data_IF_082412216066
#
_entry.id   IF_082412216066
#
_cell.length_a   1.000
_cell.length_b   1.000
_cell.length_c   1.000
_cell.angle_alpha   90.00
_cell.angle_beta   90.00
_cell.angle_gamma   90.00
#
_symmetry.space_group_name_H-M   'P 1'
#
loop_
_entity.id
_entity.type
_entity.pdbx_description
1 polymer ?
#
# COMPACT_ATOMS: atom_id res chain seq x y z
N UNK A 1 -7.77 -25.44 -26.50
CA UNK A 1 -7.44 -24.49 -25.49
C UNK A 1 -7.59 -25.40 -23.86
N UNK A 2 -6.53 -25.08 -23.19
CA UNK A 2 -6.64 -26.08 -22.14
C UNK A 2 -7.40 -25.60 -20.49
N UNK A 3 -7.98 -24.34 -20.66
CA UNK A 3 -8.24 -23.55 -19.80
C UNK A 3 -9.25 -22.40 -20.29
N UNK A 4 -10.21 -22.34 -19.03
CA UNK A 4 -11.24 -21.22 -19.93
C UNK A 4 -10.09 -19.44 -19.70
N UNK A 5 -9.63 -19.33 -18.23
CA UNK A 5 -8.54 -18.37 -17.75
C UNK A 5 -7.14 -18.74 -17.88
N UNK A 6 -7.19 -17.35 -18.43
CA UNK A 6 -4.85 -17.39 -17.81
C UNK A 6 -5.01 -16.01 -17.16
N UNK A 7 -4.63 -16.07 -15.73
CA UNK A 7 -4.79 -15.08 -14.79
C UNK A 7 -3.36 -14.66 -14.63
N UNK A 8 -2.81 -13.40 -15.23
CA UNK A 8 -1.31 -12.91 -14.89
C UNK A 8 -1.23 -12.13 -13.77
N UNK A 9 -0.31 -13.07 -12.97
CA UNK A 9 -0.37 -11.98 -11.60
C UNK A 9 -1.12 -13.07 -10.16
N UNK A 10 -0.13 -13.60 -9.49
CA UNK A 10 -0.85 -13.77 -7.91
C UNK A 10 -0.98 -12.97 -6.91
N UNK A 11 -1.08 -11.65 -7.29
CA UNK A 11 -1.29 -10.68 -6.09
C UNK A 11 -3.15 -11.34 -5.63
N UNK A 12 -3.71 -9.96 -5.22
CA UNK A 12 -5.02 -10.21 -4.26
C UNK A 12 -6.03 -10.05 -5.74
N UNK A 13 -5.89 -9.06 -6.38
CA UNK A 13 -6.36 -8.71 -7.83
C UNK A 13 -6.72 -10.56 -8.76
N UNK A 14 -5.82 -11.15 -8.84
CA UNK A 14 -5.45 -12.15 -9.84
C UNK A 14 -5.81 -13.04 -8.95
N UNK A 15 -5.63 -13.52 -7.73
CA UNK A 15 -6.16 -14.68 -6.51
C UNK A 15 -7.74 -14.73 -6.31
N UNK A 16 -8.19 -13.20 -6.23
CA UNK A 16 -9.53 -13.17 -5.78
C UNK A 16 -10.29 -13.58 -7.45
N UNK A 17 -10.08 -13.08 -9.01
CA UNK A 17 -10.57 -13.66 -10.06
C UNK A 17 -10.23 -14.92 -10.42
N UNK A 18 -9.23 -16.06 -10.13
CA UNK A 18 -9.04 -17.26 -10.02
C UNK A 18 -9.78 -17.87 -9.39
N UNK A 19 -10.41 -17.26 -7.81
CA UNK A 19 -11.07 -17.70 -7.03
C UNK A 19 -12.25 -18.36 -7.23
N UNK A 20 -12.66 -17.14 -7.99
CA UNK A 20 -14.17 -16.56 -8.36
C UNK A 20 -14.51 -17.78 -9.61
N UNK A 21 -13.89 -17.78 -10.39
CA UNK A 21 -13.89 -18.25 -11.56
C UNK A 21 -13.98 -19.78 -11.44
N UNK A 22 -12.87 -20.08 -10.61
CA UNK A 22 -13.20 -21.34 -9.91
C UNK A 22 -14.73 -22.23 -9.38
N UNK A 23 -15.04 -20.82 -8.68
CA UNK A 23 -16.21 -21.28 -7.94
C UNK A 23 -17.26 -21.71 -8.88
N UNK A 24 -17.29 -20.73 -10.23
CA UNK A 24 -18.16 -20.78 -11.40
C UNK A 24 -18.08 -22.36 -12.23
N UNK A 25 -17.28 -23.03 -11.82
CA UNK A 25 -17.18 -24.15 -12.65
C UNK A 25 -16.05 -23.75 -14.06
N UNK A 26 -14.92 -22.72 -14.01
CA UNK A 26 -14.26 -22.54 -14.82
C UNK A 26 -13.21 -23.05 -14.54
N UNK A 27 -12.13 -23.75 -15.17
CA UNK A 27 -10.59 -23.95 -15.03
C UNK A 27 -9.82 -22.71 -15.90
N UNK A 28 -8.61 -22.56 -14.71
CA UNK A 28 -7.94 -21.49 -14.45
C UNK A 28 -6.99 -21.99 -14.21
N UNK A 29 -5.74 -21.22 -14.94
CA UNK A 29 -4.17 -21.27 -14.72
C UNK A 29 -3.79 -19.77 -14.03
N UNK A 30 -3.04 -19.91 -13.30
CA UNK A 30 -2.42 -18.33 -12.34
C UNK A 30 -0.74 -18.75 -13.02
N UNK A 31 -0.51 -17.50 -13.81
CA UNK A 31 1.01 -17.06 -13.62
C UNK A 31 1.89 -15.88 -13.31
N UNK A 32 2.50 -16.28 -12.79
CA UNK A 32 3.36 -15.35 -12.17
C UNK A 32 4.99 -14.99 -12.59
N UNK A 33 5.93 -14.21 -12.35
CA UNK A 33 6.99 -13.90 -12.63
C UNK A 33 8.10 -13.97 -12.21
N UNK A 34 7.59 -13.94 -10.37
CA UNK A 34 8.24 -13.64 -9.15
C UNK A 34 8.11 -15.48 -8.86
N UNK A 35 9.16 -15.38 -8.03
CA UNK A 35 9.42 -17.44 -7.32
C UNK A 35 8.50 -17.43 -6.05
N UNK A 36 7.32 -16.54 -6.05
CA UNK A 36 6.26 -16.69 -4.70
C UNK A 36 4.75 -16.03 -5.23
N UNK A 37 3.81 -16.35 -4.96
CA UNK A 37 2.69 -15.68 -4.92
C UNK A 37 2.42 -14.56 -4.52
N UNK A 38 1.15 -13.94 -3.67
CA UNK A 38 0.67 -12.69 -3.56
C UNK A 38 1.36 -11.76 -3.50
N UNK A 39 1.63 -11.55 -4.82
CA UNK A 39 2.24 -10.23 -4.94
C UNK A 39 2.79 -8.95 -4.34
N UNK A 40 2.56 -8.06 -4.27
CA UNK A 40 2.94 -7.09 -3.34
C UNK A 40 2.45 -7.17 -1.45
N UNK A 41 1.57 -7.76 -2.01
CA UNK A 41 1.04 -8.34 0.28
C UNK A 41 2.11 -9.72 0.68
N UNK A 42 3.14 -10.52 -0.48
CA UNK A 42 3.70 -11.41 0.05
C UNK A 42 4.14 -10.57 1.35
N UNK A 43 4.41 -12.16 1.90
CA UNK A 43 4.97 -11.96 3.58
C UNK A 43 5.65 -13.30 3.52
N UNK A 44 7.27 -13.33 4.11
CA UNK A 44 8.19 -14.63 4.15
C UNK A 44 8.09 -14.64 5.78
N UNK A 45 7.97 -15.84 6.09
CA UNK A 45 8.36 -16.53 7.12
C UNK A 45 9.40 -16.29 7.84
N UNK A 46 10.14 -15.98 8.42
CA UNK A 46 11.35 -15.70 8.45
C UNK A 46 11.70 -15.47 10.64
N UNK A 47 12.21 -17.00 11.24
CA UNK A 47 12.17 -17.20 12.53
C UNK A 47 10.82 -16.50 13.55
N UNK A 48 9.79 -17.44 12.69
CA UNK A 48 8.56 -17.16 13.00
C UNK A 48 8.03 -15.88 13.07
N UNK A 49 8.34 -14.82 12.32
CA UNK A 49 8.09 -13.83 11.78
C UNK A 49 7.88 -13.64 10.48
N UNK A 50 6.52 -12.96 10.38
CA UNK A 50 5.78 -12.68 8.89
C UNK A 50 5.80 -11.51 8.62
N UNK A 51 7.64 -11.10 7.97
CA UNK A 51 8.05 -9.99 6.82
C UNK A 51 6.93 -9.86 5.66
N UNK A 52 6.34 -8.37 6.36
CA UNK A 52 6.39 -7.95 4.75
C UNK A 52 7.26 -7.85 3.79
N UNK A 53 7.59 -8.50 2.91
CA UNK A 53 8.28 -8.00 1.49
C UNK A 53 8.70 -6.38 0.94
N UNK A 54 7.15 -6.17 0.81
CA UNK A 54 7.38 -4.98 -0.11
C UNK A 54 6.89 -4.12 0.34
N UNK A 55 6.78 -3.88 1.90
CA UNK A 55 6.15 -2.66 2.60
C UNK A 55 5.25 -3.06 3.34
N UNK A 56 4.95 -2.56 4.44
CA UNK A 56 4.19 -2.61 5.44
C UNK A 56 2.97 -2.81 4.87
N UNK A 57 1.92 -3.66 4.71
CA UNK A 57 0.79 -3.86 4.28
C UNK A 57 -0.26 -4.15 5.72
N UNK A 58 -1.37 -3.36 6.00
CA UNK A 58 -2.32 -3.69 6.98
C UNK A 58 -3.73 -3.14 6.21
N UNK A 59 -4.30 -4.59 6.80
CA UNK A 59 -5.87 -4.24 5.86
C UNK A 59 -6.88 -3.82 6.75
N UNK A 60 -7.57 -2.74 6.37
CA UNK A 60 -8.47 -1.80 6.33
C UNK A 60 -9.62 -1.61 5.74
N UNK A 61 -10.80 -1.72 6.54
CA UNK A 61 -12.03 -1.05 5.19
C UNK A 61 -13.47 -0.80 6.06
N UNK A 62 -14.00 0.32 5.51
CA UNK A 62 -15.47 0.27 6.02
C UNK A 62 -16.47 -0.35 5.06
N UNK A 63 -16.06 -1.09 3.97
CA UNK A 63 -16.81 -2.05 2.60
C UNK A 63 -17.52 -2.92 3.75
N UNK A 64 -18.33 -3.58 4.28
CA UNK A 64 -18.92 -4.55 4.46
C UNK A 64 -18.83 -5.73 4.15
N UNK A 65 -18.87 -5.66 2.48
CA UNK A 65 -18.78 -7.06 1.46
C UNK A 65 -17.95 -7.29 1.48
N UNK A 66 -16.54 -6.26 1.51
CA UNK A 66 -15.08 -6.78 1.20
C UNK A 66 -14.48 -7.91 2.30
N UNK A 67 -14.95 -6.96 3.59
CA UNK A 67 -14.58 -7.65 5.05
C UNK A 67 -15.17 -8.92 5.59
N UNK A 68 -16.28 -9.06 4.89
CA UNK A 68 -16.67 -10.62 4.86
C UNK A 68 -16.34 -11.31 3.70
N UNK A 69 -16.10 -10.70 3.10
CA UNK A 69 -15.58 -11.84 1.33
C UNK A 69 -14.09 -12.34 2.21
N UNK A 70 -13.01 -11.26 2.62
CA UNK A 70 -11.59 -12.12 3.11
C UNK A 70 -11.83 -12.24 4.05
N UNK A 71 -12.67 -12.33 4.92
CA UNK A 71 -12.40 -12.69 6.38
C UNK A 71 -13.07 -14.34 6.10
N UNK A 72 -13.28 -15.01 5.07
CA UNK A 72 -13.29 -16.56 4.51
C UNK A 72 -12.18 -17.52 4.60
N UNK A 73 -11.28 -16.15 4.04
CA UNK A 73 -9.65 -16.84 3.83
C UNK A 73 -8.81 -16.76 4.78
N UNK A 74 -9.18 -16.08 5.79
CA UNK A 74 -7.89 -15.35 6.95
C UNK A 74 -8.57 -15.11 8.44
N UNK A 75 -8.37 -16.00 9.41
CA UNK A 75 -8.48 -15.05 10.84
C UNK A 75 -7.88 -13.68 10.75
N UNK A 76 -8.77 -12.59 10.74
CA UNK A 76 -7.96 -11.25 11.22
C UNK A 76 -7.77 -10.93 12.59
N UNK A 77 -6.34 -10.42 13.08
CA UNK A 77 -6.39 -10.42 14.29
C UNK A 77 -6.24 -8.75 14.81
N UNK A 78 -6.61 -8.24 15.82
CA UNK A 78 -6.78 -6.59 16.28
C UNK A 78 -5.89 -5.89 16.38
N UNK A 79 -5.01 -5.80 15.05
CA UNK A 79 -4.04 -5.01 15.02
C UNK A 79 -4.72 -3.61 14.52
N UNK A 80 -3.93 -2.56 15.28
CA UNK A 80 -4.77 -0.97 15.05
C UNK A 80 -3.63 -0.34 15.02
N UNK A 81 -3.70 0.10 13.91
CA UNK A 81 -2.21 0.83 13.47
C UNK A 81 -1.98 2.34 14.44
N UNK A 82 -0.92 2.24 14.90
CA UNK A 82 -0.58 3.37 15.32
C UNK A 82 0.61 3.98 15.60
N UNK A 83 0.94 4.80 14.62
CA UNK A 83 2.35 4.60 14.39
C UNK A 83 2.86 6.16 14.95
N UNK A 84 3.99 5.88 14.86
CA UNK A 84 4.80 6.65 16.00
C UNK A 84 5.79 8.02 15.23
N UNK A 85 5.61 9.07 15.15
CA UNK A 85 7.05 9.80 14.43
C UNK A 85 7.96 10.34 15.44
N UNK A 86 9.23 10.18 14.79
CA UNK A 86 10.30 10.02 15.51
C UNK A 86 11.08 11.87 14.69
N UNK A 87 10.83 12.79 15.22
CA UNK A 87 11.38 13.93 14.96
C UNK A 87 13.25 14.29 15.63
N UNK A 88 13.67 13.65 15.34
CA UNK A 88 15.29 14.11 16.04
C UNK A 88 15.34 13.27 17.64
N UNK A 89 14.37 12.79 17.92
CA UNK A 89 14.76 12.04 19.21
C UNK A 89 13.28 12.59 20.02
N UNK A 90 12.50 13.41 19.37
CA UNK A 90 11.02 13.68 20.13
C UNK A 90 10.11 13.02 19.39
N UNK A 91 9.56 12.24 19.80
CA UNK A 91 8.46 11.57 20.21
C UNK A 91 6.81 11.84 19.86
N UNK A 92 6.21 11.75 18.56
CA UNK A 92 4.90 12.18 18.53
C UNK A 92 3.76 10.89 17.89
N UNK A 93 2.48 11.15 18.76
CA UNK A 93 1.27 9.85 17.56
C UNK A 93 0.94 10.58 16.49
N UNK A 94 0.57 9.57 16.15
CA UNK A 94 0.40 10.14 14.57
C UNK A 94 -1.08 8.92 14.56
N UNK A 95 -2.29 9.38 13.75
CA UNK A 95 -2.57 10.73 13.07
C UNK A 95 -2.22 11.98 13.78
N UNK A 96 -2.22 13.27 13.27
CA UNK A 96 -2.42 14.51 14.01
C UNK A 96 -3.66 14.75 15.34
N UNK A 97 -3.40 14.24 16.16
CA UNK A 97 -4.76 14.03 17.72
C UNK A 97 -4.10 14.69 18.60
N UNK A 98 -5.32 14.86 19.49
CA UNK A 98 -4.66 15.43 21.26
C UNK A 98 -3.75 14.95 21.82
N UNK A 99 -2.98 13.92 21.57
CA UNK A 99 -1.45 13.48 21.93
C UNK A 99 -0.58 13.71 21.29
N UNK A 100 -0.68 13.92 20.12
CA UNK A 100 0.33 15.06 19.66
C UNK A 100 0.52 16.40 19.56
N UNK A 101 -0.79 16.98 20.01
CA UNK A 101 -0.49 18.70 20.23
C UNK A 101 -0.33 18.75 21.83
N UNK A 102 -0.88 17.70 22.53
CA UNK A 102 -0.09 17.74 24.23
C UNK A 102 1.29 17.55 24.08
N UNK A 103 1.68 17.04 22.90
CA UNK A 103 3.34 16.79 23.49
C UNK A 103 3.73 17.94 23.03
N UNK A 104 3.48 18.56 21.68
CA UNK A 104 4.11 19.34 21.31
C UNK A 104 3.89 20.64 21.59
N UNK A 105 2.60 20.97 22.35
CA UNK A 105 2.19 22.39 23.23
C UNK A 105 2.21 22.61 24.23
N UNK A 106 1.38 21.40 24.67
CA UNK A 106 1.17 21.30 26.21
C UNK A 106 -0.04 21.25 26.56
N UNK A 107 -1.01 21.85 25.73
CA UNK A 107 -2.33 21.85 25.46
C UNK A 107 -3.51 20.44 26.19
N UNK A 108 -4.21 20.40 26.73
CA UNK A 108 -5.36 19.77 27.49
C UNK A 108 -6.58 19.37 26.54
N UNK A 109 -7.04 20.83 26.50
CA UNK A 109 -8.37 20.50 25.56
C UNK A 109 -8.27 21.01 24.19
N UNK A 110 -9.32 19.82 23.73
CA UNK A 110 -9.73 19.97 22.18
C UNK A 110 -9.87 21.79 21.69
N UNK A 111 -10.24 22.39 22.79
CA UNK A 111 -10.33 23.95 22.16
C UNK A 111 -9.31 24.98 22.05
N UNK A 112 -8.40 24.46 23.19
CA UNK A 112 -6.94 24.68 23.42
C UNK A 112 -5.97 24.17 22.00
N UNK A 113 -6.44 23.34 22.02
CA UNK A 113 -5.11 22.91 20.75
C UNK A 113 -6.02 23.33 19.27
N UNK A 114 -7.40 23.64 19.34
CA UNK A 114 -8.10 24.02 18.31
C UNK A 114 -7.04 25.78 18.11
N UNK A 115 -7.59 26.15 19.13
CA UNK A 115 -6.96 28.03 18.91
C UNK A 115 -5.62 27.88 18.51
N UNK A 116 -4.64 26.77 19.47
CA UNK A 116 -3.07 27.11 18.80
C UNK A 116 -3.07 26.59 17.21
N UNK A 117 -3.70 25.77 16.99
CA UNK A 117 -3.87 25.16 15.66
C UNK A 117 -4.16 27.19 14.61
N UNK A 118 -5.46 27.32 14.57
CA UNK A 118 -5.67 28.44 14.27
C UNK A 118 -4.80 29.49 14.17
N UNK A 119 -4.46 30.01 15.33
CA UNK A 119 -3.62 30.89 15.79
C UNK A 119 -2.14 30.90 14.27
N UNK A 120 -1.59 29.49 14.51
CA UNK A 120 -0.35 29.70 13.62
C UNK A 120 -0.99 29.49 12.33
N UNK A 121 -1.96 28.88 11.36
CA UNK A 121 -2.43 29.10 10.17
C UNK A 121 -3.08 30.73 9.95
N UNK A 122 -2.57 31.18 10.44
CA UNK A 122 -2.67 33.10 10.21
C UNK A 122 -1.77 33.09 10.00
N UNK A 123 -0.84 32.68 9.44
CA UNK A 123 0.83 33.12 8.93
C UNK A 123 0.91 33.28 7.78
N UNK A 124 -0.27 32.38 6.85
CA UNK A 124 -0.61 32.19 5.65
C UNK A 124 -1.61 33.24 5.26
N UNK A 125 -1.37 34.35 4.28
CA UNK A 125 -2.32 35.30 4.04
C UNK A 125 -2.71 35.10 2.76
N UNK A 126 -4.11 34.64 2.05
CA UNK A 126 -4.01 34.35 0.55
C UNK A 126 -4.11 33.22 0.29
N UNK A 127 -4.03 33.00 -0.74
CA UNK A 127 -3.94 31.69 -1.47
C UNK A 127 -2.46 31.23 -1.29
N UNK A 128 -2.46 29.76 -0.94
CA UNK A 128 -0.92 29.30 -1.11
C UNK A 128 -0.45 29.01 -2.38
N UNK A 129 1.02 29.43 -2.43
CA UNK A 129 1.98 29.20 -3.76
C UNK A 129 2.34 27.94 -3.56
N UNK A 130 2.77 27.69 -2.78
CA UNK A 130 3.66 26.30 -2.39
C UNK A 130 3.08 24.97 -2.08
N UNK A 131 4.10 23.98 -1.80
CA UNK A 131 3.39 22.45 -0.54
C UNK A 131 3.61 23.38 1.06
N UNK A 132 4.81 24.31 1.06
CA UNK A 132 5.04 25.03 2.21
C UNK A 132 3.82 25.30 2.75
N UNK A 133 3.37 26.30 2.16
CA UNK A 133 2.56 27.68 2.39
C UNK A 133 1.17 26.51 2.79
N UNK A 134 0.98 25.97 1.63
CA UNK A 134 -0.50 25.24 1.82
C UNK A 134 -0.49 24.14 3.28
N UNK A 135 0.21 23.44 3.50
CA UNK A 135 0.80 22.83 4.98
C UNK A 135 0.60 23.44 5.92
N UNK A 136 1.19 25.05 6.13
CA UNK A 136 0.88 25.96 7.18
C UNK A 136 -0.57 26.21 7.48
N UNK A 137 -1.06 26.44 6.03
CA UNK A 137 -2.69 26.98 5.99
C UNK A 137 -3.23 26.04 6.86
N UNK A 138 -3.15 24.77 6.72
CA UNK A 138 -3.70 23.52 6.93
C UNK A 138 -3.89 23.11 8.28
N UNK A 139 -2.62 23.26 9.21
CA UNK A 139 -2.03 22.97 10.17
C UNK A 139 -1.42 23.87 11.04
N UNK A 140 -0.82 24.64 10.63
CA UNK A 140 0.22 25.80 11.20
C UNK A 140 1.84 25.10 11.29
N UNK A 141 2.51 26.58 11.52
CA UNK A 141 3.99 26.26 11.04
C UNK A 141 4.67 25.07 12.30
N UNK A 142 4.33 24.85 13.53
CA UNK A 142 4.82 23.66 14.05
C UNK A 142 4.71 22.42 13.76
N UNK A 143 3.41 21.52 13.51
CA UNK A 143 3.13 20.88 13.20
C UNK A 143 3.98 20.68 11.42
N UNK A 144 3.83 21.31 10.59
CA UNK A 144 4.58 21.63 9.41
C UNK A 144 5.86 21.13 9.50
N UNK A 145 7.10 22.03 10.35
CA UNK A 145 8.33 22.16 10.38
C UNK A 145 8.88 20.51 10.77
N UNK A 146 7.66 20.00 12.34
CA UNK A 146 8.36 18.66 12.82
C UNK A 146 7.74 17.52 12.19
N UNK A 147 6.73 17.10 11.90
CA UNK A 147 5.91 16.09 11.23
C UNK A 147 5.59 16.19 9.87
N UNK A 148 5.95 17.06 8.87
CA UNK A 148 5.67 17.14 7.54
C UNK A 148 6.51 17.41 6.57
N UNK A 149 7.19 18.94 6.69
CA UNK A 149 8.13 18.76 6.06
C UNK A 149 9.57 17.86 5.67
N UNK A 150 10.42 17.78 6.62
CA UNK A 150 11.80 16.70 6.30
C UNK A 150 11.14 15.34 5.64
N UNK A 151 10.13 14.96 6.05
CA UNK A 151 9.32 13.39 5.40
C UNK A 151 8.80 13.63 4.17
N UNK A 152 8.29 14.74 3.65
CA UNK A 152 8.06 15.28 2.89
C UNK A 152 8.91 15.30 1.37
N UNK A 153 9.90 16.28 1.84
CA UNK A 153 11.24 16.78 1.00
C UNK A 153 12.34 15.23 0.87
N UNK A 154 12.47 14.12 1.55
CA UNK A 154 12.84 12.87 1.58
C UNK A 154 12.12 11.96 0.42
N UNK A 155 10.68 12.79 0.60
CA UNK A 155 9.54 11.53 -0.68
C UNK A 155 10.25 12.25 -1.74
N UNK A 156 10.14 13.19 -2.10
CA UNK A 156 10.40 13.73 -3.28
C UNK A 156 11.77 14.57 -3.87
N UNK A 157 12.72 14.03 -3.14
CA UNK A 157 13.79 15.03 -3.21
C UNK A 157 13.80 16.21 -3.57
N UNK A 158 12.97 17.43 -2.83
CA UNK A 158 12.92 18.27 -3.61
C UNK A 158 12.31 19.17 -2.20
N UNK A 159 12.99 20.69 -2.27
CA UNK A 159 12.57 21.41 -0.70
C UNK A 159 10.93 21.70 -1.08
N UNK A 160 10.54 21.65 0.13
CA UNK A 160 8.64 22.18 -0.09
C UNK A 160 8.42 23.41 -0.35
N UNK A 161 8.98 24.06 -0.46
CA UNK A 161 8.85 25.48 -1.33
C UNK A 161 8.97 25.62 -2.90
N UNK A 162 9.41 24.49 -3.24
CA UNK A 162 9.58 23.99 -5.32
C UNK A 162 8.84 23.57 -5.13
N UNK A 163 7.43 22.84 -4.39
CA UNK A 163 6.66 21.59 -3.93
C UNK A 163 5.35 22.18 -4.88
N UNK A 164 4.54 22.29 -5.77
CA UNK A 164 3.15 22.55 -6.02
C UNK A 164 1.91 22.36 -4.90
N UNK A 165 1.30 23.28 -4.50
CA UNK A 165 0.41 23.40 -3.62
C UNK A 165 -0.41 22.17 -3.42
N UNK A 166 -1.21 21.96 -4.52
CA UNK A 166 -1.96 20.75 -4.71
C UNK A 166 -1.52 18.93 -4.36
N UNK A 167 -0.35 19.35 -3.89
CA UNK A 167 0.55 18.00 -3.55
C UNK A 167 -0.29 17.24 -2.66
N UNK A 168 -0.57 18.53 -1.27
CA UNK A 168 -1.14 18.24 -0.13
C UNK A 168 -2.85 18.88 -0.01
N UNK A 169 -3.70 18.21 -0.84
CA UNK A 169 -4.85 18.98 -0.58
C UNK A 169 -5.74 19.15 0.60
N UNK A 170 -5.23 17.83 1.64
CA UNK A 170 -6.26 18.36 3.09
C UNK A 170 -4.82 17.67 3.75
N UNK A 171 -4.77 18.10 5.16
CA UNK A 171 -4.22 16.98 6.32
C UNK A 171 -5.07 17.07 7.49
N UNK A 172 -5.96 16.08 8.03
CA UNK A 172 -6.28 15.75 8.94
C UNK A 172 -6.39 15.99 10.38
N UNK A 173 -7.05 16.61 11.19
CA UNK A 173 -6.71 17.03 12.41
C UNK A 173 -7.78 16.74 13.17
N UNK A 174 -7.03 15.69 14.22
CA UNK A 174 -8.15 14.93 14.72
C UNK A 174 -8.08 15.47 16.38
N UNK A 175 -9.16 16.62 17.09
CA UNK A 175 -9.63 16.78 18.25
C UNK A 175 -9.63 16.09 19.42
N UNK A 176 -9.20 14.59 18.91
CA UNK A 176 -9.87 13.50 20.19
C UNK A 176 -8.56 12.93 20.37
N UNK A 177 -8.25 12.36 21.57
CA UNK A 177 -7.29 11.15 21.84
C UNK A 177 -7.51 9.45 21.31
N UNK A 178 -7.57 9.51 19.93
CA UNK A 178 -7.72 8.81 18.87
C UNK A 178 -6.22 8.52 18.03
N UNK A 179 -5.60 7.74 18.06
CA UNK A 179 -4.34 6.99 17.75
C UNK A 179 -4.48 5.70 16.70
N UNK A 180 -5.98 5.78 16.53
CA UNK A 180 -6.41 4.99 14.90
C UNK A 180 -5.72 5.74 13.87
N UNK A 181 -4.71 5.28 13.26
CA UNK A 181 -4.52 5.41 12.10
C UNK A 181 -5.43 5.54 10.95
N UNK A 182 -5.93 4.83 10.45
CA UNK A 182 -7.42 4.51 9.92
C UNK A 182 -8.66 4.57 10.71
N UNK A 183 -9.53 5.51 9.78
CA UNK A 183 -10.74 5.86 9.85
C UNK A 183 -11.61 5.15 9.38
N UNK A 184 -11.71 3.42 9.63
CA UNK A 184 -11.95 2.54 8.66
C UNK A 184 -12.50 1.30 10.05
N UNK A 185 -13.99 0.94 9.65
CA UNK A 185 -15.14 0.29 10.83
C UNK A 185 -13.69 -1.53 10.92
N UNK A 186 -13.47 -1.65 10.07
CA UNK A 186 -12.96 -3.20 10.68
C UNK A 186 -11.17 -2.83 9.89
N UNK A 187 -10.06 -3.45 10.35
CA UNK A 187 -8.70 -3.68 10.40
C UNK A 187 -8.39 -4.74 10.94
N UNK A 188 -7.22 -5.26 10.69
CA UNK A 188 -6.58 -6.59 11.06
C UNK A 188 -4.98 -6.79 10.26
N UNK A 189 -4.69 -7.98 10.72
CA UNK A 189 -3.51 -8.63 10.14
C UNK A 189 -3.98 -9.89 10.05
N UNK A 190 -3.88 -10.13 8.87
CA UNK A 190 -4.26 -12.41 8.45
C UNK A 190 -3.25 -12.60 9.47
N UNK A 191 -3.94 -13.43 10.53
CA UNK A 191 -3.05 -14.45 11.30
C UNK A 191 -2.50 -15.89 10.33
N UNK A 192 -0.99 -15.45 10.87
CA UNK A 192 0.00 -16.43 9.73
C UNK A 192 0.33 -15.97 8.65
N UNK A 193 0.04 -14.62 8.33
CA UNK A 193 0.74 -13.45 6.77
C UNK A 193 -0.53 -13.45 5.91
N UNK A 194 -0.34 -12.46 5.12
CA UNK A 194 -0.85 -12.38 3.88
C UNK A 194 -0.91 -13.72 2.72
N UNK A 195 0.51 -14.15 2.43
CA UNK A 195 1.01 -15.12 1.69
C UNK A 195 0.24 -16.69 1.86
N UNK A 196 -0.42 -16.75 3.58
CA UNK A 196 -1.25 -17.73 3.34
C UNK A 196 -2.96 -17.67 3.20
N UNK A 197 -3.08 -16.43 3.23
CA UNK A 197 -4.72 -15.98 3.11
C UNK A 197 -4.85 -16.12 1.39
N UNK A 198 -3.63 -15.81 1.09
CA UNK A 198 -3.96 -16.29 -0.69
C UNK A 198 -3.74 -16.95 -1.16
N UNK A 199 -2.84 -17.87 -0.73
CA UNK A 199 -2.95 -19.59 -1.01
C UNK A 199 -4.24 -20.31 -0.69
N UNK A 200 -4.91 -19.79 0.68
CA UNK A 200 -6.11 -20.44 0.40
C UNK A 200 -7.06 -19.70 -0.41
N UNK A 201 -7.10 -18.82 -0.81
CA UNK A 201 -7.69 -18.14 -2.15
C UNK A 201 -7.57 -18.80 -3.67
N UNK A 202 -6.12 -19.52 -3.56
CA UNK A 202 -5.63 -20.27 -4.69
C UNK A 202 -6.07 -22.05 -4.46
N UNK A 203 -6.12 -22.72 -3.58
CA UNK A 203 -6.47 -23.40 -2.97
C UNK A 203 -7.00 -24.28 -4.08
N UNK A 204 -6.31 -25.29 -4.94
CA UNK A 204 -6.98 -26.33 -5.76
C UNK A 204 -6.72 -25.81 -7.30
N UNK A 205 -6.56 -24.60 -7.69
CA UNK A 205 -5.90 -23.94 -8.75
C UNK A 205 -4.58 -23.81 -9.33
N UNK A 206 -4.33 -24.20 -10.68
CA UNK A 206 -2.50 -24.29 -10.42
C UNK A 206 -2.12 -23.09 -10.94
N UNK A 207 -0.88 -23.17 -9.91
CA UNK A 207 -0.31 -21.72 -10.31
C UNK A 207 1.23 -22.20 -10.88
N UNK A 208 1.73 -21.47 -11.76
CA UNK A 208 3.34 -21.42 -12.30
C UNK A 208 3.92 -20.04 -11.98
N UNK A 209 5.23 -20.56 -11.23
CA UNK A 209 6.01 -19.57 -10.82
C UNK A 209 7.05 -19.29 -11.63
N UNK A 210 7.40 -18.32 -11.38
CA UNK A 210 9.12 -18.12 -12.31
C UNK A 210 8.75 -18.11 -13.65
N UNK A 211 7.51 -17.62 -14.28
CA UNK A 211 6.86 -17.41 -15.66
C UNK A 211 6.52 -15.86 -15.81
N UNK A 212 7.19 -15.58 -16.46
CA UNK A 212 7.77 -14.23 -17.12
C UNK A 212 5.72 -14.01 -18.76
N UNK A 213 5.28 -13.19 -18.19
CA UNK A 213 3.83 -13.61 -19.18
C UNK A 213 4.57 -13.14 -20.60
N UNK A 214 5.00 -12.07 -20.26
CA UNK A 214 5.52 -11.26 -21.36
C UNK A 214 6.21 -11.62 -22.39
N UNK A 215 7.45 -12.39 -21.90
CA UNK A 215 8.58 -13.18 -22.42
C UNK A 215 7.76 -14.01 -23.01
N UNK A 216 6.63 -14.75 -23.03
CA UNK A 216 6.07 -16.37 -23.13
C UNK A 216 4.89 -16.09 -23.89
N UNK A 217 4.00 -14.59 -24.13
CA UNK A 217 2.80 -14.15 -24.45
C UNK A 217 2.18 -15.49 -25.12
N UNK A 218 2.87 -15.09 -26.46
CA UNK A 218 2.12 -16.37 -27.99
C UNK A 218 1.91 -17.72 -27.01
N UNK A 219 2.91 -18.46 -26.65
CA UNK A 219 2.42 -19.52 -25.96
C UNK A 219 1.67 -19.83 -24.84
N UNK A 220 1.67 -18.89 -24.28
CA UNK A 220 0.65 -18.91 -22.49
C UNK A 220 -0.94 -18.48 -23.69
N UNK A 221 -1.08 -17.30 -23.96
CA UNK A 221 -2.11 -17.41 -24.43
C UNK A 221 -2.88 -17.78 -25.65
N UNK A 222 -2.09 -18.94 -25.91
CA UNK A 222 -3.01 -20.02 -26.68
C UNK A 222 -3.25 -21.53 -25.88
N UNK A 223 -2.96 -21.72 -24.41
CA UNK A 223 -3.96 -21.87 -23.14
C UNK A 223 -4.63 -21.75 -22.90
N UNK A 224 -5.25 -20.74 -22.93
CA UNK A 224 -6.87 -20.44 -22.49
C UNK A 224 -7.88 -19.72 -23.58
N UNK A 225 -8.56 -19.24 -23.54
CA UNK A 225 -9.91 -18.46 -23.97
C UNK A 225 -9.53 -17.06 -23.77
N UNK A 226 -9.32 -16.64 -22.46
CA UNK A 226 -8.87 -15.28 -22.12
C UNK A 226 -8.25 -14.92 -20.77
N UNK A 227 -8.06 -13.70 -21.25
CA UNK A 227 -6.60 -13.74 -20.08
C UNK A 227 -7.03 -12.48 -19.31
N UNK A 228 -6.25 -12.62 -18.10
CA UNK A 228 -6.68 -11.19 -17.19
C UNK A 228 -5.31 -11.02 -16.97
N UNK A 229 -5.18 -9.82 -16.98
CA UNK A 229 -3.64 -9.36 -17.47
C UNK A 229 -3.63 -7.94 -16.20
N UNK A 230 -2.69 -8.47 -14.64
CA UNK A 230 -2.61 -7.68 -13.56
C UNK A 230 -1.89 -7.28 -13.60
N UNK A 231 -0.66 -6.68 -14.71
CA UNK A 231 0.90 -6.38 -14.85
C UNK A 231 0.42 -4.89 -15.58
N UNK A 232 1.80 -4.12 -15.44
CA UNK A 232 1.58 -2.54 -16.20
C UNK A 232 1.36 -2.57 -17.30
N UNK A 233 -0.03 -1.92 -17.74
CA UNK A 233 -1.05 -1.73 -18.94
C UNK A 233 -0.32 -1.46 -19.94
N UNK A 234 1.07 -0.77 -19.74
CA UNK A 234 1.86 -0.37 -21.19
C UNK A 234 2.76 -1.17 -21.11
N UNK A 235 3.72 -1.99 -20.43
CA UNK A 235 3.94 -2.83 -20.72
C UNK A 235 3.15 -4.32 -21.12
N UNK A 236 2.36 -4.46 -21.44
CA UNK A 236 1.21 -5.03 -21.97
C UNK A 236 1.34 -4.91 -23.81
N UNK A 237 1.63 -3.71 -23.74
CA UNK A 237 1.55 -2.64 -25.48
C UNK A 237 3.12 -2.76 -25.62
N UNK A 238 3.66 -3.01 -24.85
CA UNK A 238 5.49 -3.54 -25.48
C UNK A 238 5.61 -1.47 -25.21
N UNK A 239 5.30 -0.74 -24.45
CA UNK A 239 5.40 0.38 -24.61
C UNK A 239 5.11 1.53 -25.80
N UNK A 240 4.29 1.41 -26.51
CA UNK A 240 4.29 1.63 -27.87
C UNK A 240 3.99 3.11 -27.91
N UNK A 241 3.01 3.95 -26.94
CA UNK A 241 2.69 4.93 -26.81
C UNK A 241 3.45 5.67 -25.67
N UNK A 242 4.53 5.30 -25.04
CA UNK A 242 5.85 6.08 -24.17
C UNK A 242 4.96 4.91 -22.89
N UNK A 243 5.81 5.58 -21.93
CA UNK A 243 6.13 4.81 -20.69
C UNK A 243 5.54 5.49 -18.96
N UNK A 244 4.32 4.58 -18.78
CA UNK A 244 3.72 5.53 -17.49
C UNK A 244 4.80 5.39 -16.39
N UNK A 245 4.84 6.55 -16.03
CA UNK A 245 5.54 6.66 -14.88
C UNK A 245 5.12 6.09 -13.22
N UNK A 246 5.78 5.67 -12.45
CA UNK A 246 5.38 4.81 -11.07
C UNK A 246 6.57 5.65 -9.96
N UNK A 247 6.07 5.96 -8.46
CA UNK A 247 6.71 5.90 -7.41
C UNK A 247 7.35 4.65 -7.06
N UNK A 248 8.57 4.44 -6.43
CA UNK A 248 9.21 3.12 -6.15
C UNK A 248 9.87 3.79 -4.65
N UNK A 249 9.75 2.44 -3.81
CA UNK A 249 10.14 2.14 -2.36
C UNK A 249 11.61 1.41 -2.30
N UNK A 250 12.33 1.24 -1.73
CA UNK A 250 13.70 0.35 -1.47
C UNK A 250 13.71 0.25 0.12
N UNK A 251 13.65 -0.82 0.66
CA UNK A 251 14.08 -1.82 1.97
C UNK A 251 15.08 -2.20 1.91
N UNK A 252 15.43 -1.74 3.40
CA UNK A 252 17.02 -2.77 4.05
C UNK A 252 16.25 -3.12 5.20
N UNK A 253 16.43 -4.75 5.41
CA UNK A 253 16.20 -6.04 6.25
C UNK A 253 17.12 -6.23 7.10
N UNK A 254 16.87 -6.49 8.44
CA UNK A 254 17.68 -6.45 9.44
C UNK A 254 17.37 -7.75 10.18
N UNK A 255 17.65 -9.05 10.60
CA UNK A 255 17.44 -9.43 11.35
C UNK A 255 18.14 -9.29 12.89
N UNK A 256 17.27 -9.45 14.42
CA UNK A 256 18.07 -8.58 15.38
C UNK A 256 17.79 -9.77 16.44
N UNK A 257 18.87 -9.82 17.29
CA UNK A 257 19.02 -10.97 18.45
C UNK A 257 18.43 -10.48 19.24
N UNK A 258 17.74 -9.64 18.98
CA UNK A 258 16.95 -8.99 20.77
C UNK A 258 15.46 -8.84 20.34
N UNK A 259 14.67 -8.63 21.40
CA UNK A 259 13.15 -9.57 21.17
C UNK A 259 12.34 -7.97 20.86
N UNK A 260 13.07 -6.80 21.04
CA UNK A 260 12.17 -5.63 20.71
C UNK A 260 13.41 -4.61 19.84
N UNK A 261 12.99 -3.55 19.03
CA UNK A 261 13.79 -2.61 18.86
C UNK A 261 13.31 -1.25 18.82
N UNK A 262 11.92 -0.92 19.01
CA UNK A 262 11.69 0.45 18.77
C UNK A 262 10.10 0.15 19.68
N UNK A 263 9.60 -0.89 19.90
CA UNK A 263 8.47 -0.98 20.55
C UNK A 263 7.07 -0.31 19.76
N UNK A 264 6.84 -0.63 18.20
CA UNK A 264 5.87 -0.23 17.32
C UNK A 264 5.74 -1.03 16.05
N UNK A 265 4.98 -1.36 15.79
CA UNK A 265 5.24 -2.05 14.16
C UNK A 265 5.27 -0.94 13.10
N UNK A 266 5.61 0.52 13.30
CA UNK A 266 5.59 1.38 12.29
C UNK A 266 6.22 2.40 12.93
N UNK A 267 7.23 3.53 12.76
CA UNK A 267 7.88 4.74 13.07
C UNK A 267 8.22 5.38 12.06
N UNK A 268 7.89 6.55 11.72
CA UNK A 268 8.03 7.44 11.04
C UNK A 268 9.09 8.49 11.19
N UNK A 269 9.95 8.59 10.70
CA UNK A 269 10.94 9.68 10.74
C UNK A 269 11.17 11.08 9.81
N UNK A 270 10.96 11.81 10.49
CA UNK A 270 9.97 13.18 10.25
C UNK A 270 11.07 14.09 9.93
N UNK A 271 12.40 14.17 10.55
CA UNK A 271 13.58 14.73 9.86
C UNK A 271 14.01 14.42 8.76
N UNK A 272 14.84 15.58 8.00
CA UNK A 272 15.33 15.43 6.84
C UNK A 272 16.89 14.65 6.81
N UNK A 273 17.64 14.83 7.54
CA UNK A 273 18.55 14.25 7.95
C UNK A 273 18.67 12.71 8.03
N UNK A 274 17.44 12.01 8.53
CA UNK A 274 17.53 10.89 8.97
C UNK A 274 17.46 10.15 7.31
N UNK A 275 18.36 8.91 6.73
CA UNK A 275 18.20 8.54 5.58
C UNK A 275 16.68 7.69 4.96
N UNK A 276 16.45 7.29 5.71
CA UNK A 276 15.07 6.25 5.32
C UNK A 276 13.68 7.46 6.24
N UNK A 277 12.73 6.83 5.87
CA UNK A 277 11.37 7.86 5.96
C UNK A 277 10.83 6.76 7.37
N UNK A 278 10.76 5.87 7.10
CA UNK A 278 10.35 4.87 8.42
C UNK A 278 11.11 3.39 8.71
N UNK A 279 10.76 3.02 9.71
CA UNK A 279 11.04 1.87 10.19
C UNK A 279 10.11 0.66 10.49
N UNK A 280 10.25 0.09 10.04
CA UNK A 280 9.10 -1.33 10.25
C UNK A 280 9.33 -2.33 11.18
N UNK A 281 9.15 -2.67 12.14
CA UNK A 281 9.50 -3.82 13.38
C UNK A 281 8.18 -4.79 13.21
N UNK A 282 8.73 -6.03 12.28
CA UNK A 282 7.43 -6.51 11.63
C UNK A 282 6.56 -7.30 12.93
N UNK A 283 7.46 -8.41 13.75
CA UNK A 283 6.88 -8.97 14.83
C UNK A 283 5.56 -8.22 15.24
N UNK A 284 5.41 -6.71 15.35
CA UNK A 284 4.82 -6.00 16.27
C UNK A 284 3.14 -6.25 15.73
N UNK A 285 3.06 -6.37 13.95
CA UNK A 285 1.82 -6.46 13.47
C UNK A 285 0.80 -7.81 14.13
N UNK A 286 1.95 -9.08 14.91
CA UNK A 286 1.56 -10.47 15.34
C UNK A 286 1.76 -9.98 17.03
N UNK A 287 1.67 -8.74 17.12
CA UNK A 287 2.21 -8.59 19.05
C UNK A 287 3.19 -9.37 19.65
N UNK A 288 3.84 -9.54 18.88
CA UNK A 288 5.42 -10.27 19.02
C UNK A 288 5.15 -11.56 19.60
N UNK A 289 4.47 -12.39 19.22
CA UNK A 289 3.82 -13.87 19.61
C UNK A 289 4.26 -14.71 18.19
N UNK A 290 4.49 -15.96 18.29
CA UNK A 290 4.46 -17.05 17.51
C UNK A 290 3.29 -17.57 17.66
N UNK A 291 2.82 -18.43 16.59
CA UNK A 291 1.64 -19.13 16.55
C UNK A 291 1.22 -19.96 17.72
N UNK A 292 2.03 -20.07 18.62
CA UNK A 292 1.57 -20.75 19.47
C UNK A 292 1.31 -19.90 21.08
N UNK A 293 1.47 -18.46 20.60
CA UNK A 293 1.40 -17.42 21.14
C UNK A 293 2.89 -17.11 22.80
N UNK A 294 3.78 -17.65 21.95
CA UNK A 294 5.21 -17.57 22.78
C UNK A 294 5.61 -16.14 22.18
N UNK A 295 6.20 -15.38 22.99
CA UNK A 295 6.91 -14.24 22.74
C UNK A 295 8.60 -14.73 22.20
N UNK A 296 8.22 -14.00 21.24
CA UNK A 296 9.92 -14.05 19.95
C UNK A 296 10.36 -13.63 20.32
N UNK A 297 11.47 -14.09 20.39
CA UNK A 297 13.57 -13.78 20.79
C UNK A 297 14.18 -12.91 20.10
N UNK A 298 13.87 -12.87 18.74
CA UNK A 298 14.39 -12.10 17.84
C UNK A 298 13.29 -11.14 17.45
N UNK A 299 13.73 -9.96 16.69
CA UNK A 299 12.81 -9.23 15.75
C UNK A 299 13.82 -9.27 13.89
N UNK A 300 12.83 -8.55 13.44
CA UNK A 300 13.19 -8.04 11.63
C UNK A 300 12.51 -6.44 11.97
N UNK A 301 13.49 -5.88 11.55
CA UNK A 301 13.20 -4.22 11.16
C UNK A 301 13.31 -4.18 9.70
N UNK A 302 12.70 -3.35 8.89
CA UNK A 302 12.96 -3.41 7.63
C UNK A 302 13.45 -1.59 7.39
N UNK A 303 14.42 -0.68 6.94
CA UNK A 303 13.81 0.63 6.77
C UNK A 303 13.92 0.97 5.04
N UNK A 304 12.55 1.72 5.43
CA UNK A 304 11.95 2.20 3.88
C UNK A 304 12.70 3.56 3.72
N UNK A 305 12.95 3.21 2.37
CA UNK A 305 13.75 4.80 1.49
C UNK A 305 12.55 4.42 0.20
N UNK A 306 11.85 6.25 0.29
CA UNK A 306 12.37 6.69 -1.03
C UNK A 306 13.04 6.47 -2.18
N UNK A 307 12.51 5.98 -3.32
CA UNK A 307 13.19 5.75 -4.82
C UNK A 307 12.65 6.50 -5.54
N UNK A 308 13.53 6.61 -6.42
CA UNK A 308 13.12 7.30 -7.80
C UNK A 308 12.61 6.07 -8.41
N UNK A 309 11.71 5.86 -9.21
CA UNK A 309 11.35 4.64 -10.68
C UNK A 309 11.93 4.83 -11.71
N UNK A 310 12.39 3.86 -11.68
CA UNK A 310 12.85 3.73 -13.56
C UNK A 310 12.39 2.65 -14.17
N UNK A 311 12.18 2.44 -15.79
CA UNK A 311 11.72 1.56 -16.59
C UNK A 311 12.77 0.27 -15.81
N UNK A 312 12.28 -0.90 -15.86
CA UNK A 312 12.21 -1.88 -14.73
C UNK A 312 13.01 -2.08 -13.53
N UNK A 313 12.29 -0.90 -12.34
CA UNK A 313 11.93 -1.11 -11.77
C UNK A 313 11.07 -1.97 -11.18
N UNK A 314 10.32 -2.51 -9.90
CA UNK A 314 9.32 -2.27 -8.90
C UNK A 314 8.15 -1.08 -9.12
N UNK A 315 6.98 -1.48 -9.87
CA UNK A 315 6.34 -0.79 -9.83
C UNK A 315 5.13 -0.50 -8.85
N UNK A 316 5.46 0.03 -7.78
CA UNK A 316 4.63 0.14 -6.19
C UNK A 316 3.28 0.90 -6.81
N UNK A 317 3.30 2.53 -6.96
CA UNK A 317 2.42 3.53 -6.80
C UNK A 317 2.35 4.47 -8.42
N UNK A 318 1.15 4.18 -8.82
CA UNK A 318 1.24 5.65 -9.94
C UNK A 318 1.05 6.90 -9.39
N UNK A 319 1.92 7.36 -10.43
CA UNK A 319 1.85 9.09 -10.53
C UNK A 319 0.76 9.60 -11.11
N UNK A 320 -0.20 10.43 -10.05
CA UNK A 320 -1.16 11.01 -10.41
C UNK A 320 -1.39 12.36 -11.17
N UNK A 321 -0.98 12.31 -12.12
CA UNK A 321 -0.60 13.83 -12.33
C UNK A 321 -1.53 13.86 -13.70
N UNK A 322 -1.81 15.35 -14.74
CA UNK A 322 -2.04 14.96 -15.62
C UNK A 322 -1.91 14.26 -16.62
N UNK A 323 -0.19 14.30 -17.45
CA UNK A 323 0.84 13.74 -18.04
C UNK A 323 0.05 12.20 -17.96
N UNK A 324 0.47 11.52 -16.87
CA UNK A 324 0.67 10.03 -17.11
C UNK A 324 -1.37 9.73 -16.85
N UNK A 325 -1.83 10.73 -16.54
CA UNK A 325 -3.51 10.02 -16.96
C UNK A 325 -3.98 10.41 -18.20
N UNK A 326 -3.67 11.05 -19.13
CA UNK A 326 -4.09 11.43 -20.15
C UNK A 326 -2.81 10.21 -20.75
N UNK A 327 -1.94 9.50 -20.80
CA UNK A 327 -1.22 8.55 -21.39
C UNK A 327 -2.02 7.69 -21.09
N UNK A 328 -2.42 7.12 -19.59
CA UNK A 328 -3.08 5.75 -19.84
C UNK A 328 -4.71 5.91 -20.12
N UNK A 329 -5.01 7.17 -20.52
CA UNK A 329 -6.09 7.21 -21.42
C UNK A 329 -6.49 6.45 -22.79
N UNK A 330 -4.90 6.75 -23.44
CA UNK A 330 -4.79 6.12 -24.27
C UNK A 330 -4.64 4.84 -24.48
N UNK A 331 -3.78 4.21 -23.54
CA UNK A 331 -3.45 3.36 -23.16
C UNK A 331 -5.13 2.30 -23.26
N UNK A 332 -6.06 2.83 -21.88
CA UNK A 332 -7.42 2.48 -21.99
C UNK A 332 -8.28 1.85 -23.17
N UNK A 333 -7.68 2.91 -23.79
CA UNK A 333 -8.45 2.90 -25.62
C UNK A 333 -7.68 1.84 -26.31
N UNK A 334 -6.83 0.96 -25.99
CA UNK A 334 -6.70 -0.25 -26.50
C UNK A 334 -6.78 -1.32 -25.95
N UNK A 335 -6.78 -1.30 -24.74
CA UNK A 335 -7.18 -2.06 -23.54
C UNK A 335 -9.01 -2.74 -24.43
N UNK A 336 -9.38 -1.46 -24.30
CA UNK A 336 -11.08 -2.05 -24.25
C UNK A 336 -11.18 -2.51 -26.02
N UNK A 337 -10.21 -2.32 -27.13
CA UNK A 337 -10.04 -2.99 -27.93
C UNK A 337 -9.96 -4.50 -28.05
N UNK A 338 -9.36 -5.30 -26.81
CA UNK A 338 -8.73 -5.98 -26.82
C UNK A 338 -10.19 -7.19 -26.13
N UNK A 339 -10.98 -7.97 -27.18
CA UNK A 339 -11.63 -8.61 -26.86
C UNK A 339 -11.79 -9.50 -25.87
N UNK A 340 -10.39 -10.26 -25.39
CA UNK A 340 -10.12 -11.44 -24.67
C UNK A 340 -9.66 -11.14 -23.61
N UNK A 341 -8.89 -10.07 -23.65
CA UNK A 341 -8.84 -9.47 -22.41
C UNK A 341 -8.55 -8.51 -21.29
N UNK A 342 -9.04 -9.07 -19.83
CA UNK A 342 -9.40 -7.88 -18.78
C UNK A 342 -7.83 -7.60 -18.49
N UNK A 343 -7.88 -6.69 -18.52
CA UNK A 343 -6.93 -5.36 -17.67
C UNK A 343 -7.78 -5.39 -16.07
N UNK A 344 -6.87 -5.71 -14.80
CA UNK A 344 -7.30 -5.10 -13.50
C UNK A 344 -6.23 -5.00 -13.01
N UNK A 345 -6.53 -4.83 -11.51
CA UNK A 345 -5.88 -4.22 -10.21
C UNK A 345 -4.89 -3.03 -10.68
N UNK A 346 -4.11 -2.35 -9.80
CA UNK A 346 -3.25 -1.57 -9.73
C UNK A 346 -2.39 -1.06 -11.02
N UNK A 347 -2.03 -2.05 -11.18
CA UNK A 347 -1.06 -1.42 -12.67
C UNK A 347 -1.87 -1.89 -13.67
N UNK A 348 -2.74 -2.92 -13.66
CA UNK A 348 -3.86 -2.80 -15.63
C UNK A 348 -4.30 -2.29 -15.51
N UNK A 349 -4.70 -1.04 -14.20
CA UNK A 349 -5.98 0.00 -14.41
C UNK A 349 -5.18 1.41 -13.95
N UNK A 350 -3.85 0.93 -13.91
CA UNK A 350 -3.11 2.42 -13.84
C UNK A 350 -3.50 3.58 -12.13
N UNK A 351 -4.59 2.41 -11.12
CA UNK A 351 -4.72 3.28 -10.44
C UNK A 351 -3.89 3.07 -9.03
N UNK A 352 -4.46 4.23 -8.02
CA UNK A 352 -3.73 3.94 -6.69
C UNK A 352 -5.04 3.56 -6.11
N UNK A 353 -4.92 1.85 -5.92
CA UNK A 353 -5.61 1.31 -4.86
C UNK A 353 -5.34 0.83 -3.17
N UNK A 354 -5.63 1.19 -2.61
CA UNK A 354 -5.49 0.01 -1.10
C UNK A 354 -5.97 -1.53 -1.24
N UNK A 355 -5.93 -2.36 -0.25
CA UNK A 355 -6.01 -3.65 -0.65
C UNK A 355 -7.72 -4.09 -0.95
N UNK A 356 -8.70 -2.57 0.22
CA UNK A 356 -9.95 -3.12 -0.31
C UNK A 356 -10.78 -2.76 -1.28
N UNK A 357 -9.87 -1.50 -2.09
CA UNK A 357 -10.37 -1.02 -3.72
C UNK A 357 -10.02 -2.11 -4.32
N UNK A 358 -8.44 -2.94 -4.69
CA UNK A 358 -8.46 -4.03 -5.16
C UNK A 358 -9.77 -5.15 -4.84
N UNK A 359 -10.07 -5.57 -3.69
CA UNK A 359 -10.76 -6.58 -3.59
C UNK A 359 -11.94 -6.41 -4.02
N UNK A 360 -12.49 -5.07 -3.98
CA UNK A 360 -13.85 -4.52 -4.44
C UNK A 360 -13.80 -4.72 -6.13
N UNK A 361 -12.80 -4.08 -6.51
CA UNK A 361 -13.23 -3.70 -8.07
C UNK A 361 -12.78 -5.81 -8.65
N UNK A 362 -11.97 -6.50 -8.07
CA UNK A 362 -11.77 -7.88 -8.37
C UNK A 362 -13.09 -8.53 -8.25
N UNK A 363 -14.07 -8.72 -7.40
CA UNK A 363 -15.19 -8.92 -6.89
C UNK A 363 -16.30 -8.16 -7.73
N UNK A 364 -16.31 -6.69 -8.16
CA UNK A 364 -16.87 -5.96 -9.32
C UNK A 364 -16.76 -6.73 -10.56
N UNK A 365 -16.06 -6.79 -10.82
CA UNK A 365 -15.37 -7.42 -12.13
C UNK A 365 -16.15 -8.95 -12.84
N UNK A 366 -15.72 -9.90 -11.35
CA UNK A 366 -16.46 -11.49 -11.36
C UNK A 366 -17.69 -11.45 -11.29
N UNK A 367 -18.64 -10.50 -10.84
CA UNK A 367 -19.99 -10.61 -10.96
C UNK A 367 -20.79 -10.00 -12.37
N UNK A 368 -19.71 -8.86 -12.85
CA UNK A 368 -20.04 -8.83 -14.23
C UNK A 368 -19.88 -9.89 -15.00
N UNK A 369 -18.44 -10.75 -14.97
CA UNK A 369 -18.42 -11.68 -16.09
C UNK A 369 -19.15 -12.97 -15.43
N UNK A 370 -19.87 -13.18 -14.94
CA UNK A 370 -20.16 -14.46 -14.05
C UNK A 370 -21.58 -14.98 -13.92
N UNK A 371 -22.13 -13.70 -13.39
CA UNK A 371 -23.84 -13.46 -13.17
C UNK A 371 -24.34 -13.03 -14.56
#
# INVERSE_FOLDING_TARGET
MKYDYLVIGSGLYGAIFAHEAKAHGKSVLVVDKRPNIAGNVYTENIEGINVHKYGAHIFHTNNKKVWQYITQFAEFNRFTNSPVANYKGELYSLPFNMYTFNKMWGVVTPEEAAAKIEEQRKEITGEPQNLEEQAISLVGRDIYEKLIKGYTEKQWGRDCKELPAFIIKRLPVRLTFDNNYFNALYQGIPVGGYTKMVANLLDGIEVRLDTDYLEHKTELDALAEKVVYTGPIDAYFDYKLGTLEYRSVRFENELLDKPNFQGNAAVNYTDRETPWTRIIEHKWFEFGKDENGNDLPKTIISREYSSEWKPGDEPYYPVNDEKNGALYAEYKKLADAEPNVIFGGRLGEYKYYDMDAVIASALEMTEKHFD
#
